data_IF_653800602151
#
_entry.id   IF_653800602151
#
_cell.length_a   1.000
_cell.length_b   1.000
_cell.length_c   1.000
_cell.angle_alpha   90.00
_cell.angle_beta   90.00
_cell.angle_gamma   90.00
#
_symmetry.space_group_name_H-M   'P 1'
#
loop_
_entity.id
_entity.type
_entity.pdbx_description
1 polymer ?
#
# COMPACT_ATOMS: atom_id res chain seq x y z
N UNK A 1 16.88 -16.26 -11.18
CA UNK A 1 16.50 -15.05 -11.35
C UNK A 1 16.81 -13.77 -9.89
N UNK A 2 17.26 -12.68 -10.52
CA UNK A 2 17.28 -11.36 -9.69
C UNK A 2 16.44 -11.05 -9.47
N UNK A 3 15.88 -11.06 -8.82
CA UNK A 3 14.39 -10.31 -8.33
C UNK A 3 15.33 -8.86 -7.87
N UNK A 4 14.97 -7.68 -8.99
CA UNK A 4 14.93 -6.59 -8.39
C UNK A 4 13.93 -6.29 -7.43
N UNK A 5 14.79 -6.42 -6.28
CA UNK A 5 14.28 -5.88 -4.81
C UNK A 5 14.34 -4.26 -4.81
N UNK A 6 14.20 -3.56 -5.32
CA UNK A 6 14.02 -2.31 -5.06
C UNK A 6 12.44 -2.04 -4.61
N UNK A 7 13.04 -0.52 -4.22
CA UNK A 7 11.11 0.10 -4.06
C UNK A 7 10.34 -0.42 -4.63
N UNK A 8 9.21 -0.86 -4.93
CA UNK A 8 8.13 -0.75 -5.95
C UNK A 8 7.34 0.50 -5.58
N UNK A 9 7.89 1.59 -6.29
CA UNK A 9 7.18 2.71 -6.54
C UNK A 9 6.00 2.71 -7.75
N UNK A 10 4.81 2.70 -7.27
CA UNK A 10 3.79 3.67 -8.86
C UNK A 10 2.86 4.15 -8.10
N UNK A 11 3.42 5.31 -8.95
CA UNK A 11 2.11 6.68 -8.96
C UNK A 11 1.34 6.84 -9.64
N UNK A 12 1.07 5.80 -11.07
CA UNK A 12 -0.12 5.89 -11.76
C UNK A 12 -1.21 6.36 -11.16
N UNK A 13 -1.92 6.01 -10.04
CA UNK A 13 -3.20 6.54 -9.86
C UNK A 13 -2.97 6.94 -7.91
N UNK A 14 -3.59 8.64 -8.51
CA UNK A 14 -3.72 8.95 -6.84
C UNK A 14 -5.25 8.57 -6.47
N UNK A 15 -5.65 8.00 -5.27
CA UNK A 15 -6.11 7.70 -4.95
C UNK A 15 -7.24 9.08 -3.59
N UNK A 16 -6.40 9.67 -3.34
CA UNK A 16 -6.47 10.73 -2.47
C UNK A 16 -5.62 11.85 -2.25
N UNK A 17 -5.87 13.14 -2.16
CA UNK A 17 -4.83 14.11 -1.98
C UNK A 17 -6.01 14.80 -0.66
N UNK A 18 -4.96 16.14 -0.03
CA UNK A 18 -5.79 16.47 0.85
C UNK A 18 -4.46 17.86 1.82
N UNK A 19 -5.56 18.57 2.00
CA UNK A 19 -4.62 19.52 3.14
C UNK A 19 -4.62 19.03 4.23
N UNK A 20 -3.41 18.62 5.17
CA UNK A 20 -3.75 18.61 6.82
C UNK A 20 -2.60 19.48 7.61
N UNK A 21 -2.79 19.28 8.80
CA UNK A 21 -1.34 19.52 9.85
C UNK A 21 -0.65 18.94 9.97
N UNK A 22 0.38 18.72 10.21
CA UNK A 22 1.14 17.71 10.61
C UNK A 22 1.97 18.46 12.55
N UNK A 23 1.41 18.09 13.41
CA UNK A 23 1.78 18.24 14.29
C UNK A 23 3.57 18.19 15.36
N UNK A 24 4.46 17.34 15.05
CA UNK A 24 5.60 16.83 15.11
C UNK A 24 6.71 17.97 13.60
N UNK A 25 6.04 18.05 12.97
CA UNK A 25 6.68 19.10 12.10
C UNK A 25 6.72 20.57 11.98
N UNK A 26 8.20 21.26 11.55
CA UNK A 26 7.94 22.79 11.12
C UNK A 26 7.33 23.19 10.79
N UNK A 27 7.09 22.37 9.62
CA UNK A 27 5.85 23.37 9.09
C UNK A 27 4.43 22.88 9.35
N UNK A 28 3.63 23.71 9.41
CA UNK A 28 2.49 23.32 10.01
C UNK A 28 1.52 22.45 8.70
N UNK A 29 1.17 23.22 7.96
CA UNK A 29 0.72 23.15 7.07
C UNK A 29 1.52 22.07 5.85
N UNK A 30 0.81 21.00 5.48
CA UNK A 30 0.84 19.70 4.44
C UNK A 30 -0.04 18.94 3.59
N UNK A 31 0.36 18.85 2.55
CA UNK A 31 -0.24 18.48 1.69
C UNK A 31 0.34 16.62 1.71
N UNK A 32 -1.09 15.86 1.97
CA UNK A 32 -1.11 14.61 1.59
C UNK A 32 -1.66 13.39 0.26
N UNK A 33 -0.53 12.68 -0.19
CA UNK A 33 -1.26 12.79 -1.61
C UNK A 33 -0.77 10.76 -1.19
N UNK A 34 -1.85 10.23 -1.52
CA UNK A 34 -2.15 8.80 -1.46
C UNK A 34 -2.13 8.27 -2.68
N UNK A 35 -1.12 6.89 -2.97
CA UNK A 35 -1.43 6.35 -3.97
C UNK A 35 -1.39 4.82 -3.85
N UNK A 36 -1.21 3.97 -4.67
CA UNK A 36 -1.52 2.49 -4.35
C UNK A 36 -0.08 2.21 -3.39
N UNK A 37 0.87 2.53 -4.44
CA UNK A 37 2.25 2.24 -3.72
C UNK A 37 3.08 2.55 -2.39
N UNK A 38 2.46 4.05 -2.42
CA UNK A 38 3.25 4.70 -1.03
C UNK A 38 2.19 6.18 -1.14
N UNK A 39 2.54 6.84 0.34
CA UNK A 39 2.13 7.90 0.50
C UNK A 39 2.97 9.24 0.70
N UNK A 40 2.83 10.70 0.01
CA UNK A 40 3.66 11.29 0.14
C UNK A 40 3.26 12.23 0.70
N UNK A 41 3.89 12.69 1.77
CA UNK A 41 3.69 14.06 2.36
C UNK A 41 4.65 15.39 1.95
N UNK A 42 4.12 16.53 1.52
CA UNK A 42 4.93 17.55 1.00
C UNK A 42 4.24 18.58 1.65
N UNK A 43 5.64 19.77 2.30
CA UNK A 43 4.75 21.02 3.22
C UNK A 43 4.65 21.93 2.02
N UNK A 44 2.94 22.24 2.45
CA UNK A 44 2.36 23.17 1.81
C UNK A 44 3.29 24.78 0.83
N UNK A 45 3.37 24.91 2.41
CA UNK A 45 4.14 26.75 2.14
C UNK A 45 5.75 26.31 3.19
N UNK A 46 6.50 26.35 2.39
CA UNK A 46 7.85 26.29 2.71
C UNK A 46 9.23 26.55 1.87
N UNK A 47 10.04 27.51 2.62
CA UNK A 47 11.38 27.55 1.67
C UNK A 47 11.81 26.32 1.29
N UNK A 48 12.59 26.14 0.04
CA UNK A 48 13.24 25.30 -1.14
C UNK A 48 13.80 24.57 -0.30
N UNK A 49 14.82 24.79 0.89
CA UNK A 49 15.65 23.84 1.55
C UNK A 49 14.73 23.29 3.10
N UNK A 50 13.83 24.06 3.38
CA UNK A 50 12.82 22.99 4.46
C UNK A 50 11.78 22.08 3.82
N UNK A 51 11.52 22.24 2.39
CA UNK A 51 11.04 21.25 1.56
C UNK A 51 11.42 20.06 1.32
N UNK A 52 12.57 19.91 1.13
CA UNK A 52 13.57 19.15 0.77
C UNK A 52 13.39 17.97 2.02
N UNK A 53 14.46 18.68 3.27
CA UNK A 53 14.60 18.04 4.26
C UNK A 53 13.28 17.47 5.28
N UNK A 54 11.73 17.75 4.77
CA UNK A 54 10.47 17.83 5.34
C UNK A 54 9.63 16.78 4.62
N UNK A 55 9.92 16.57 2.89
CA UNK A 55 9.32 15.58 2.46
C UNK A 55 9.27 14.52 2.63
N UNK A 56 8.44 13.41 3.29
CA UNK A 56 8.17 12.32 3.45
C UNK A 56 7.79 11.50 1.87
N UNK A 57 8.73 10.25 1.97
CA UNK A 57 7.82 9.14 0.78
C UNK A 57 7.82 7.83 1.68
N UNK A 58 6.48 7.66 2.09
CA UNK A 58 6.15 6.40 2.89
C UNK A 58 5.63 5.15 2.04
N UNK A 59 6.59 4.48 2.02
CA UNK A 59 5.73 2.96 1.35
C UNK A 59 4.65 2.61 1.80
N UNK A 60 3.85 2.34 0.64
CA UNK A 60 2.30 1.94 1.76
C UNK A 60 2.57 0.40 2.51
N UNK A 61 3.10 -0.62 1.80
CA UNK A 61 3.62 -1.75 3.00
C UNK A 61 4.26 -1.23 4.06
N UNK A 62 4.45 -0.15 4.29
CA UNK A 62 5.66 -0.19 5.90
C UNK A 62 4.54 0.74 6.97
N UNK A 63 3.36 1.26 6.00
CA UNK A 63 2.35 2.11 6.63
C UNK A 63 1.49 1.39 7.80
N UNK A 64 1.02 1.92 8.79
CA UNK A 64 -0.23 1.45 9.17
C UNK A 64 -0.76 2.34 10.10
N UNK A 65 -1.84 2.40 10.37
CA UNK A 65 -2.72 3.02 10.76
C UNK A 65 -3.68 3.22 12.04
N UNK A 66 -3.37 3.67 13.12
CA UNK A 66 -4.45 3.95 14.35
C UNK A 66 -5.75 4.61 14.07
N UNK A 67 -6.39 4.88 14.43
CA UNK A 67 -7.87 5.59 14.70
C UNK A 67 -7.88 5.26 16.03
N UNK A 68 -7.66 6.73 16.83
CA UNK A 68 -8.15 7.36 17.76
C UNK A 68 -9.71 7.45 18.02
N UNK A 69 -10.61 6.42 18.97
CA UNK A 69 -11.74 6.03 19.01
C UNK A 69 -12.29 7.85 19.21
N UNK A 70 -11.77 8.67 20.50
CA UNK A 70 -12.71 9.54 21.21
C UNK A 70 -11.61 11.30 19.91
N UNK A 71 -11.26 10.95 19.02
CA UNK A 71 -10.56 11.81 18.20
C UNK A 71 -11.30 12.09 17.05
N UNK A 72 -11.93 13.35 16.92
CA UNK A 72 -12.91 13.12 15.23
C UNK A 72 -12.07 14.17 13.91
N UNK A 73 -10.47 14.29 14.52
CA UNK A 73 -9.84 15.00 13.67
C UNK A 73 -8.37 14.65 13.21
N UNK A 74 -7.99 13.88 14.55
CA UNK A 74 -6.73 13.35 14.33
C UNK A 74 -6.96 11.91 13.92
N UNK A 75 -5.56 11.28 13.55
CA UNK A 75 -5.01 10.35 13.33
C UNK A 75 -3.66 9.78 13.12
N UNK A 76 -2.94 8.60 13.24
CA UNK A 76 -1.81 8.40 13.51
C UNK A 76 -1.17 7.55 12.51
N UNK A 77 -0.07 7.91 11.64
CA UNK A 77 0.68 6.71 10.58
C UNK A 77 1.79 6.30 11.16
N UNK A 78 1.99 5.13 11.19
CA UNK A 78 2.70 4.58 12.19
C UNK A 78 3.87 4.06 10.71
N UNK A 79 5.24 4.21 10.51
CA UNK A 79 5.81 3.59 9.91
C UNK A 79 6.83 2.95 10.47
N UNK A 80 6.72 1.92 10.38
CA UNK A 80 6.98 0.72 10.57
C UNK A 80 8.33 0.22 9.15
N UNK A 81 9.84 -0.53 9.69
CA UNK A 81 10.85 -0.76 8.49
C UNK A 81 10.17 -1.90 8.64
N UNK A 82 10.26 -2.35 6.97
CA UNK A 82 10.05 -3.93 6.55
C UNK A 82 11.06 -4.74 7.12
N UNK A 83 10.88 -5.72 7.68
CA UNK A 83 12.01 -6.73 7.44
C UNK A 83 11.41 -7.59 6.26
N UNK A 84 13.13 -7.61 4.99
CA UNK A 84 12.90 -8.10 3.93
C UNK A 84 13.20 -9.34 4.23
N UNK A 85 12.58 -10.54 2.95
CA UNK A 85 12.87 -11.99 3.43
C UNK A 85 14.20 -12.51 3.63
N UNK A 86 14.89 -11.70 3.78
CA UNK A 86 16.65 -12.14 4.35
C UNK A 86 17.07 -11.07 5.57
N UNK A 87 16.05 -11.18 6.25
CA UNK A 87 15.90 -10.11 7.51
C UNK A 87 16.40 -8.81 7.50
N UNK A 88 17.01 -8.22 6.38
CA UNK A 88 17.32 -6.85 6.25
C UNK A 88 15.98 -5.67 6.43
N UNK A 89 15.97 -4.86 7.55
CA UNK A 89 15.20 -3.43 7.54
C UNK A 89 15.18 -3.19 6.45
N UNK A 90 14.02 -2.49 5.90
CA UNK A 90 13.94 -1.26 4.68
C UNK A 90 14.54 0.00 5.44
N UNK A 91 15.69 1.06 4.90
CA UNK A 91 16.30 1.85 5.30
C UNK A 91 15.04 3.00 5.47
N UNK A 92 14.39 3.27 7.10
CA UNK A 92 15.01 4.66 7.53
C UNK A 92 13.92 4.72 8.71
N UNK A 93 14.68 4.86 9.92
CA UNK A 93 13.73 4.91 11.08
C UNK A 93 12.80 4.22 11.49
N UNK A 94 13.00 2.88 11.90
CA UNK A 94 12.35 1.83 12.88
C UNK A 94 11.20 2.67 13.58
N UNK A 95 9.80 2.72 13.27
CA UNK A 95 8.59 3.31 14.14
C UNK A 95 8.79 4.69 14.45
N UNK A 96 8.71 5.58 13.22
CA UNK A 96 8.20 6.75 13.21
C UNK A 96 6.48 7.06 13.08
N UNK A 97 6.04 8.20 14.11
CA UNK A 97 4.84 8.01 14.19
C UNK A 97 4.79 9.89 13.75
N UNK A 98 3.92 9.77 12.56
CA UNK A 98 3.71 10.91 12.28
C UNK A 98 1.70 11.43 12.72
N UNK A 99 1.91 12.11 13.59
CA UNK A 99 0.29 12.88 14.22
C UNK A 99 -0.16 13.87 13.53
N UNK A 100 -1.14 13.43 12.64
CA UNK A 100 -1.91 13.84 11.42
C UNK A 100 -3.12 14.99 11.94
N UNK A 101 -3.41 15.89 11.69
CA UNK A 101 -4.92 16.78 12.19
C UNK A 101 -5.26 17.05 10.54
N UNK A 102 -6.18 16.32 10.79
CA UNK A 102 -7.51 16.90 9.16
C UNK A 102 -8.47 18.36 9.52
N UNK A 103 -8.59 18.59 8.83
CA UNK A 103 -9.35 19.95 8.41
C UNK A 103 -11.05 19.74 9.04
N UNK A 104 -11.33 18.32 8.18
CA UNK A 104 -13.04 17.40 8.91
C UNK A 104 -13.11 16.33 9.20
N UNK A 105 -13.57 15.77 9.91
CA UNK A 105 -13.78 14.37 10.01
C UNK A 105 -13.87 13.69 9.00
N UNK A 106 -15.39 14.01 8.26
CA UNK A 106 -15.18 13.41 6.71
C UNK A 106 -13.84 13.26 5.58
N UNK A 107 -12.74 14.12 6.08
CA UNK A 107 -11.19 13.80 5.45
C UNK A 107 -10.97 12.67 6.25
N UNK A 108 -10.87 12.47 7.29
CA UNK A 108 -10.25 11.67 8.32
C UNK A 108 -10.83 10.58 7.61
N UNK A 109 -12.01 10.10 7.94
CA UNK A 109 -12.61 9.07 7.21
C UNK A 109 -11.98 8.30 5.62
N UNK A 110 -12.31 9.95 5.06
CA UNK A 110 -12.16 9.37 3.52
C UNK A 110 -10.38 8.80 2.87
N UNK A 111 -9.42 9.55 4.09
CA UNK A 111 -7.78 9.17 4.15
C UNK A 111 -8.04 8.37 4.70
N UNK A 112 -8.37 7.55 5.72
CA UNK A 112 -8.00 6.02 6.39
C UNK A 112 -8.72 5.09 5.54
N UNK A 113 -9.93 5.28 4.47
CA UNK A 113 -10.38 4.34 3.95
C UNK A 113 -9.50 4.33 2.49
N UNK A 114 -8.95 5.33 1.96
CA UNK A 114 -7.95 5.13 1.30
C UNK A 114 -6.68 4.57 1.43
N UNK A 115 -6.53 4.88 2.55
CA UNK A 115 -4.85 4.05 3.07
C UNK A 115 -5.30 3.00 2.88
N UNK A 116 -6.60 2.44 3.86
CA UNK A 116 -6.87 0.88 4.07
C UNK A 116 -6.80 0.48 2.54
N UNK A 117 -7.63 0.58 1.55
CA UNK A 117 -7.90 0.63 0.39
C UNK A 117 -6.39 -0.06 -0.38
N UNK A 118 -4.98 1.36 -0.56
CA UNK A 118 -4.11 1.07 -0.93
C UNK A 118 -3.71 -0.35 -0.61
N UNK A 119 -3.39 -0.15 0.94
CA UNK A 119 -2.74 -1.55 0.86
C UNK A 119 -3.08 -2.61 1.04
N UNK A 120 -4.45 -3.02 0.59
CA UNK A 120 -5.31 -3.55 0.30
C UNK A 120 -4.85 -4.45 -1.44
N UNK A 121 -4.79 -3.55 -2.13
CA UNK A 121 -4.73 -3.51 -3.50
C UNK A 121 -2.92 -4.04 -3.37
N UNK A 122 -2.36 -3.16 -2.89
CA UNK A 122 -0.66 -3.38 -2.64
C UNK A 122 -0.59 -5.35 -2.33
N UNK A 123 -1.50 -5.63 -1.61
CA UNK A 123 -1.00 -7.02 -0.93
C UNK A 123 -1.28 -7.61 -2.05
N UNK A 124 -2.50 -7.35 -2.81
CA UNK A 124 -3.27 -8.23 -3.79
C UNK A 124 -2.21 -8.15 -5.25
N UNK A 125 -1.94 -7.32 -5.67
CA UNK A 125 -1.01 -7.45 -6.81
C UNK A 125 0.21 -7.80 -6.74
N UNK A 126 1.42 -7.97 -5.08
CA UNK A 126 2.14 -8.62 -4.78
C UNK A 126 1.76 -10.21 -5.10
N UNK A 127 0.88 -10.87 -4.66
CA UNK A 127 0.54 -12.20 -4.86
C UNK A 127 -0.08 -12.71 -6.22
N UNK A 128 -0.21 -12.06 -6.79
CA UNK A 128 -0.46 -12.47 -8.22
C UNK A 128 0.68 -13.17 -8.91
N UNK A 129 -0.28 -14.89 -9.19
CA UNK A 129 0.73 -15.70 -9.60
C UNK A 129 0.97 -15.22 -11.55
N UNK A 130 2.56 -15.50 -11.27
CA UNK A 130 2.93 -14.86 -12.30
C UNK A 130 2.24 -15.85 -13.71
N UNK A 131 1.51 -14.92 -14.32
CA UNK A 131 0.31 -15.97 -15.23
C UNK A 131 1.56 -17.01 -16.42
N UNK A 132 1.43 -18.06 -16.43
CA UNK A 132 2.18 -18.75 -17.22
C UNK A 132 2.38 -20.44 -16.77
N UNK A 133 2.07 -20.70 -16.34
CA UNK A 133 1.70 -22.25 -16.00
C UNK A 133 0.42 -23.12 -15.69
N UNK A 134 -0.61 -22.76 -17.04
CA UNK A 134 -1.64 -24.15 -17.43
C UNK A 134 -0.79 -25.00 -17.57
N UNK A 135 -0.79 -25.89 -16.61
CA UNK A 135 -0.60 -27.29 -16.60
C UNK A 135 -2.34 -27.88 -16.68
N UNK A 136 -2.90 -27.88 -18.15
CA UNK A 136 -4.01 -28.51 -18.12
C UNK A 136 -4.06 -30.08 -17.83
N UNK A 137 -4.79 -30.17 -17.02
CA UNK A 137 -4.61 -32.02 -17.01
C UNK A 137 -6.52 -32.04 -17.13
N UNK A 138 -6.43 -32.38 -17.92
CA UNK A 138 -7.96 -32.44 -18.64
C UNK A 138 -8.02 -33.17 -19.45
N UNK A 139 -8.24 -34.76 -18.88
CA UNK A 139 -8.80 -36.14 -19.75
C UNK A 139 -9.18 -36.18 -20.55
N UNK A 140 -9.06 -36.81 -22.18
CA UNK A 140 -10.07 -37.85 -23.01
C UNK A 140 -9.17 -39.21 -22.69
N UNK A 141 -9.96 -39.58 -21.75
CA UNK A 141 -10.26 -41.03 -21.98
C UNK A 141 -11.53 -41.32 -22.97
N UNK A 142 -11.44 -41.55 -24.15
CA UNK A 142 -12.61 -41.39 -25.23
C UNK A 142 -13.15 -42.75 -24.78
N UNK A 143 -14.26 -43.12 -24.18
CA UNK A 143 -15.53 -44.30 -24.36
C UNK A 143 -15.08 -45.11 -25.72
N UNK A 144 -15.27 -46.19 -25.72
CA UNK A 144 -15.02 -47.74 -26.72
C UNK A 144 -16.48 -48.26 -26.21
N UNK A 145 -17.45 -47.82 -26.17
CA UNK A 145 -18.55 -48.60 -26.67
C UNK A 145 -18.19 -49.73 -27.56
N UNK A 146 -18.33 -51.12 -27.25
CA UNK A 146 -18.77 -51.64 -28.36
C UNK A 146 -19.38 -53.10 -28.06
N UNK A 147 -20.66 -52.62 -28.12
CA UNK A 147 -21.36 -54.04 -27.85
C UNK A 147 -21.32 -54.73 -28.64
N UNK A 148 -21.29 -56.44 -28.20
CA UNK A 148 -21.69 -57.30 -28.93
C UNK A 148 -22.55 -58.53 -28.19
N UNK A 149 -23.58 -58.57 -29.28
CA UNK A 149 -24.61 -59.47 -28.66
C UNK A 149 -24.06 -61.24 -29.03
N UNK A 150 -24.37 -61.86 -28.21
CA UNK A 150 -25.03 -63.16 -28.72
C UNK A 150 -24.18 -64.31 -29.12
N UNK A 151 -24.60 -65.54 -28.39
CA UNK A 151 -25.00 -66.92 -28.53
C UNK A 151 -23.47 -67.71 -29.43
N UNK A 152 -23.28 -68.86 -28.64
CA UNK A 152 -23.85 -70.25 -28.43
C UNK A 152 -23.06 -70.60 -27.11
#
# INVERSE_FOLDING_TARGET
MLTEKGLRLDTRELLVFAHIKWRDAPAEHYVIFVFHSLILLLPSYARKEIKMKWTRVLPINEIDINEMPNDTMNLKLYHAAFEGPNGQLSHSNPNTVYNIECCQSQLKQHLIKNIKKARAIFSRESHRPLSGSSQSDGGYVSEVSKDHRNSK
#
